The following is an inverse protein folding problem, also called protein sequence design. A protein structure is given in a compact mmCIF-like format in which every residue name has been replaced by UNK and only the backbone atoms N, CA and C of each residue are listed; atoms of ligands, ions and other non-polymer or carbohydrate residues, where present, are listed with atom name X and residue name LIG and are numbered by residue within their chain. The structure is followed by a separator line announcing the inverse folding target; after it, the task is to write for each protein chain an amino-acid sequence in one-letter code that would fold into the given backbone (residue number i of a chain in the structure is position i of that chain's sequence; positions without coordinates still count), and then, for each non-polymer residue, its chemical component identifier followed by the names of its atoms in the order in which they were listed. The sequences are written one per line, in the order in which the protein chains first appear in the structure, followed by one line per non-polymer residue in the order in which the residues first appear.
data_IF_861269905729
#
_entry.id   IF_861269905729
#
_cell.length_a   1.000
_cell.length_b   1.000
_cell.length_c   1.000
_cell.angle_alpha   90.00
_cell.angle_beta   90.00
_cell.angle_gamma   90.00
#
_symmetry.space_group_name_H-M   'P 1'
#
loop_
_entity.id
_entity.type
_entity.pdbx_description
1 polymer ?
#
# COMPACT_ATOMS: atom_id res chain seq x y z
N UNK A 1 56.53 -43.19 59.30
CA UNK A 1 56.74 -42.74 58.38
C UNK A 1 56.06 -41.74 57.51
N UNK A 2 55.94 -40.22 58.30
CA UNK A 2 55.33 -39.23 58.18
C UNK A 2 55.26 -38.67 56.28
N UNK A 3 54.28 -38.11 55.63
CA UNK A 3 54.87 -37.14 54.73
C UNK A 3 53.11 -36.85 54.25
N UNK A 4 52.63 -35.46 55.35
CA UNK A 4 51.40 -34.72 54.52
C UNK A 4 52.25 -34.41 52.91
N UNK A 5 51.20 -34.27 51.97
CA UNK A 5 51.18 -32.60 51.21
C UNK A 5 49.43 -32.80 50.40
N UNK A 6 48.78 -31.71 51.64
CA UNK A 6 47.84 -31.07 51.12
C UNK A 6 47.65 -29.63 50.60
N UNK A 7 48.27 -29.38 49.08
CA UNK A 7 47.90 -28.14 48.55
C UNK A 7 47.90 -28.90 46.85
N UNK A 8 46.57 -28.34 46.17
CA UNK A 8 45.82 -27.04 46.12
C UNK A 8 46.43 -26.77 44.46
N UNK A 9 45.09 -27.69 43.88
CA UNK A 9 44.84 -26.61 42.26
C UNK A 9 43.26 -26.52 42.59
N UNK A 10 42.59 -26.00 43.59
CA UNK A 10 41.08 -25.39 43.23
C UNK A 10 40.73 -23.90 42.75
N UNK A 11 42.14 -23.55 41.66
CA UNK A 11 42.31 -22.54 40.95
C UNK A 11 41.25 -22.36 39.78
N UNK A 12 41.52 -23.91 38.94
CA UNK A 12 40.85 -23.76 37.15
C UNK A 12 39.42 -24.12 36.97
N UNK A 13 38.75 -23.96 37.95
CA UNK A 13 37.33 -24.85 37.54
C UNK A 13 36.35 -23.40 37.70
N UNK A 14 36.89 -22.19 38.09
CA UNK A 14 36.17 -21.18 37.84
C UNK A 14 36.40 -20.04 37.24
N UNK A 15 37.42 -19.93 36.59
CA UNK A 15 37.66 -19.62 34.73
C UNK A 15 36.88 -19.71 33.83
N UNK A 16 36.59 -20.51 33.77
CA UNK A 16 35.66 -21.46 32.76
C UNK A 16 34.37 -20.83 32.55
N UNK A 17 33.81 -20.96 33.70
CA UNK A 17 32.31 -20.99 33.87
C UNK A 17 31.93 -19.43 34.21
N UNK A 18 33.21 -18.44 34.19
CA UNK A 18 32.62 -16.96 34.19
C UNK A 18 32.69 -16.46 32.25
N UNK A 19 33.57 -16.87 31.86
CA UNK A 19 33.51 -16.80 30.55
C UNK A 19 32.19 -16.75 29.95
N UNK A 20 32.06 -18.43 30.02
CA UNK A 20 30.83 -18.70 28.71
C UNK A 20 29.39 -17.87 29.48
N UNK A 21 29.01 -17.76 30.96
CA UNK A 21 28.32 -17.05 31.07
C UNK A 21 27.95 -15.31 30.88
N UNK A 22 29.16 -15.08 30.50
CA UNK A 22 29.16 -13.30 30.34
C UNK A 22 29.05 -13.56 28.37
N UNK A 23 29.50 -14.46 27.69
CA UNK A 23 29.26 -14.74 26.01
C UNK A 23 28.00 -15.09 26.02
N UNK A 24 27.22 -16.09 27.05
CA UNK A 24 25.70 -15.93 26.88
C UNK A 24 25.19 -14.35 27.67
N UNK A 25 25.14 -14.64 28.17
CA UNK A 25 24.00 -12.70 28.21
C UNK A 25 24.54 -11.75 27.23
N UNK A 26 25.59 -11.94 26.59
CA UNK A 26 25.71 -10.62 25.47
C UNK A 26 25.49 -11.14 23.56
N UNK A 27 25.05 -12.65 24.04
CA UNK A 27 24.38 -13.28 22.66
C UNK A 27 23.00 -13.29 22.62
N UNK A 28 21.91 -13.16 24.06
CA UNK A 28 20.77 -13.05 24.43
C UNK A 28 20.41 -11.55 24.08
N UNK A 29 21.04 -10.76 24.42
CA UNK A 29 20.79 -9.12 24.31
C UNK A 29 20.82 -8.49 22.73
N UNK A 30 21.54 -9.35 22.02
CA UNK A 30 22.18 -8.77 20.47
C UNK A 30 20.93 -9.45 19.88
N UNK A 31 20.21 -10.80 20.15
CA UNK A 31 19.46 -11.44 19.71
C UNK A 31 17.81 -10.50 19.73
N UNK A 32 17.54 -10.11 20.85
CA UNK A 32 16.98 -8.86 21.34
C UNK A 32 16.51 -8.11 20.66
N UNK A 33 17.98 -7.17 20.24
CA UNK A 33 18.23 -6.13 20.23
C UNK A 33 17.91 -6.37 18.47
N UNK A 34 18.25 -7.62 17.62
CA UNK A 34 18.02 -7.49 16.50
C UNK A 34 16.64 -8.05 15.82
N UNK A 35 15.70 -8.64 16.74
CA UNK A 35 14.13 -9.02 16.93
C UNK A 35 13.50 -7.16 16.93
N UNK A 36 14.18 -6.63 17.91
CA UNK A 36 13.31 -5.26 18.05
C UNK A 36 14.01 -4.63 16.77
N UNK A 37 14.73 -4.17 16.12
CA UNK A 37 15.17 -3.60 14.50
C UNK A 37 14.08 -3.96 13.72
N UNK A 38 14.07 -5.52 13.37
CA UNK A 38 12.91 -5.95 12.87
C UNK A 38 11.46 -5.29 12.96
N UNK A 39 10.96 -5.75 14.09
CA UNK A 39 10.06 -5.05 14.18
C UNK A 39 9.82 -4.00 14.17
N UNK A 40 10.49 -2.89 14.12
CA UNK A 40 10.44 -1.64 14.16
C UNK A 40 10.73 -1.31 12.36
N UNK A 41 10.84 -2.25 11.96
CA UNK A 41 11.48 -2.06 10.03
C UNK A 41 9.97 -2.58 9.76
N UNK A 42 8.99 -3.97 10.15
CA UNK A 42 7.72 -4.10 9.52
C UNK A 42 6.70 -3.47 10.55
N UNK A 43 6.87 -2.82 11.79
CA UNK A 43 5.95 -1.49 12.15
C UNK A 43 5.79 -0.08 11.09
N UNK A 44 7.04 0.56 10.45
CA UNK A 44 7.49 0.96 9.57
C UNK A 44 6.72 1.14 8.20
N UNK A 45 6.78 -0.38 7.84
CA UNK A 45 6.13 -1.03 6.20
C UNK A 45 4.72 -0.77 6.64
N UNK A 46 4.29 -1.49 8.03
CA UNK A 46 2.65 -1.17 7.96
C UNK A 46 1.64 -0.21 7.68
N UNK A 47 2.84 0.80 8.43
CA UNK A 47 2.39 2.29 8.61
C UNK A 47 2.44 2.66 6.89
N UNK A 48 3.49 2.93 6.23
CA UNK A 48 3.49 2.77 5.09
C UNK A 48 2.23 2.39 3.97
N UNK A 49 1.79 0.91 4.12
CA UNK A 49 0.74 0.33 3.72
C UNK A 49 -0.11 0.66 3.90
N UNK A 50 -0.86 1.02 4.98
CA UNK A 50 -2.31 1.69 5.71
C UNK A 50 -2.16 3.52 5.00
N UNK A 51 -0.94 4.12 5.20
CA UNK A 51 -1.40 5.43 4.16
C UNK A 51 -1.25 5.14 2.83
N UNK A 52 -0.57 4.81 2.42
CA UNK A 52 -0.75 4.18 0.65
C UNK A 52 -2.63 2.94 0.99
N UNK A 53 -3.33 2.81 1.32
CA UNK A 53 -4.50 2.02 1.38
C UNK A 53 -5.28 3.46 1.40
N UNK A 54 -5.04 4.63 2.33
CA UNK A 54 -6.10 4.95 2.51
C UNK A 54 -5.81 6.29 1.59
N UNK A 55 -4.63 6.77 0.73
CA UNK A 55 -4.73 7.67 -0.31
C UNK A 55 -5.17 6.95 -1.79
N UNK A 56 -5.54 5.51 -1.54
CA UNK A 56 -5.85 4.72 -2.88
C UNK A 56 -6.81 4.40 -2.74
N UNK A 57 -8.17 4.41 -1.47
CA UNK A 57 -9.43 4.87 -0.95
C UNK A 57 -9.96 6.66 -1.32
N UNK A 58 -9.45 7.01 -0.90
CA UNK A 58 -9.98 8.27 -1.45
C UNK A 58 -9.42 8.93 -3.17
N UNK A 59 -8.49 8.34 -3.30
CA UNK A 59 -8.52 8.40 -5.10
C UNK A 59 -9.57 7.57 -5.96
N UNK A 60 -9.80 6.68 -5.83
CA UNK A 60 -11.15 5.15 -6.18
C UNK A 60 -12.22 6.42 -5.57
N UNK A 61 -12.59 6.49 -4.49
CA UNK A 61 -14.09 7.82 -4.23
C UNK A 61 -14.19 8.72 -5.45
N UNK A 62 -13.20 9.40 -5.31
CA UNK A 62 -12.85 10.52 -6.24
C UNK A 62 -13.49 9.93 -7.86
N UNK A 63 -12.50 9.00 -8.16
CA UNK A 63 -12.98 8.42 -9.25
C UNK A 63 -14.43 8.25 -9.94
N UNK A 64 -15.05 7.95 -8.92
CA UNK A 64 -16.38 7.37 -8.89
C UNK A 64 -17.01 8.46 -8.79
N UNK A 65 -16.99 9.45 -7.81
CA UNK A 65 -17.86 10.88 -8.01
C UNK A 65 -17.50 11.19 -9.55
N UNK A 66 -16.37 11.37 -10.12
CA UNK A 66 -16.19 12.01 -11.47
C UNK A 66 -16.83 10.99 -12.45
N UNK A 67 -16.69 9.87 -12.59
CA UNK A 67 -17.69 9.27 -13.42
C UNK A 67 -19.38 9.07 -12.66
N UNK A 68 -19.95 9.69 -12.07
CA UNK A 68 -21.14 9.91 -11.75
C UNK A 68 -21.46 11.23 -12.18
N UNK A 69 -20.90 11.95 -12.30
CA UNK A 69 -20.80 13.32 -13.09
C UNK A 69 -20.67 13.18 -14.61
N UNK A 70 -19.72 12.81 -15.04
CA UNK A 70 -19.60 12.10 -16.46
C UNK A 70 -20.98 11.37 -16.88
N UNK A 71 -21.50 10.56 -16.37
CA UNK A 71 -22.91 10.05 -17.18
C UNK A 71 -24.21 10.96 -16.82
N UNK A 72 -23.88 12.05 -15.63
CA UNK A 72 -25.01 13.09 -15.96
C UNK A 72 -25.13 13.55 -17.14
N UNK A 73 -23.72 14.31 -17.01
CA UNK A 73 -23.86 15.42 -18.20
C UNK A 73 -23.67 14.19 -19.73
N UNK A 74 -23.57 13.26 -19.68
CA UNK A 74 -24.15 12.74 -21.02
C UNK A 74 -25.11 12.44 -21.44
N UNK A 75 -25.92 12.09 -19.69
CA UNK A 75 -26.95 11.94 -20.22
C UNK A 75 -28.05 13.72 -20.54
N UNK A 76 -27.37 14.50 -19.91
CA UNK A 76 -28.12 15.88 -20.40
C UNK A 76 -27.67 16.17 -21.54
N UNK A 77 -26.55 16.30 -22.46
CA UNK A 77 -26.16 16.32 -23.89
C UNK A 77 -26.80 14.99 -24.63
N UNK A 78 -27.00 14.08 -24.30
CA UNK A 78 -28.35 13.26 -24.94
C UNK A 78 -29.08 14.05 -25.34
N UNK A 79 -30.49 14.93 -24.03
CA UNK A 79 -31.55 15.00 -24.22
C UNK A 79 -31.71 16.67 -24.94
N UNK A 80 -30.05 17.26 -24.53
CA UNK A 80 -30.06 18.25 -25.75
C UNK A 80 -29.85 17.87 -26.83
N UNK A 81 -28.92 17.33 -27.55
CA UNK A 81 -29.33 16.64 -28.72
C UNK A 81 -30.25 16.41 -29.86
N UNK A 82 -31.19 15.43 -28.51
CA UNK A 82 -32.33 15.01 -29.49
C UNK A 82 -32.61 16.49 -30.03
N UNK A 83 -33.15 17.44 -28.69
CA UNK A 83 -33.89 18.55 -28.76
C UNK A 83 -33.45 19.37 -29.92
N UNK A 84 -32.06 19.72 -29.97
CA UNK A 84 -31.48 20.15 -31.33
C UNK A 84 -32.14 20.01 -32.91
N UNK A 85 -31.75 18.51 -32.72
CA UNK A 85 -32.14 17.29 -33.79
C UNK A 85 -33.78 17.67 -33.98
N UNK A 86 -34.55 17.70 -33.25
CA UNK A 86 -35.98 17.49 -33.39
C UNK A 86 -35.93 19.11 -34.14
N UNK A 87 -35.67 20.29 -33.37
CA UNK A 87 -35.75 21.60 -33.85
C UNK A 87 -35.14 21.60 -35.34
N UNK A 88 -34.18 21.07 -35.79
CA UNK A 88 -33.61 20.99 -37.42
C UNK A 88 -34.30 20.25 -38.06
N UNK A 89 -35.13 19.19 -37.52
CA UNK A 89 -36.18 18.49 -38.79
C UNK A 89 -37.12 18.88 -38.69
N UNK A 90 -37.66 19.96 -37.53
CA UNK A 90 -38.83 20.44 -37.99
C UNK A 90 -39.06 21.94 -38.53
N UNK A 91 -37.96 22.56 -38.52
CA UNK A 91 -37.81 23.86 -39.38
C UNK A 91 -37.47 23.42 -40.64
N UNK A 92 -38.21 23.81 -42.24
CA UNK A 92 -38.07 24.04 -42.89
C UNK A 92 -37.03 24.67 -43.83
N UNK A 93 -36.26 25.74 -42.87
CA UNK A 93 -34.94 26.43 -43.24
C UNK A 93 -33.73 25.48 -43.41
N UNK A 94 -33.93 24.48 -42.60
CA UNK A 94 -32.38 23.57 -42.24
C UNK A 94 -33.15 21.84 -43.38
N UNK A 95 -33.64 21.91 -44.08
CA UNK A 95 -34.02 20.88 -44.99
C UNK A 95 -33.36 21.43 -46.51
N UNK A 96 -32.33 22.17 -46.62
CA UNK A 96 -31.89 22.01 -47.90
C UNK A 96 -31.08 21.29 -48.17
N UNK A 97 -31.35 20.88 -49.67
CA UNK A 97 -30.57 20.06 -50.51
C UNK A 97 -29.77 18.42 -50.05
N UNK A 98 -30.77 17.51 -49.67
CA UNK A 98 -30.92 16.47 -50.18
C UNK A 98 -31.82 16.57 -52.29
N UNK A 99 -30.97 17.06 -52.98
CA UNK A 99 -32.04 16.85 -54.09
C UNK A 99 -31.14 15.58 -54.67
N UNK A 100 -32.09 14.77 -55.47
CA UNK A 100 -32.60 13.04 -55.72
C UNK A 100 -31.08 12.56 -56.53
N UNK A 101 -30.90 11.52 -55.33
CA UNK A 101 -30.07 10.44 -56.31
C UNK A 101 -31.09 9.32 -55.55
N UNK A 102 -32.37 9.46 -56.71
CA UNK A 102 -33.28 8.27 -57.33
C UNK A 102 -33.65 8.87 -58.28
N UNK A 103 -32.89 8.52 -59.77
CA UNK A 103 -32.92 8.47 -60.87
C UNK A 103 -32.59 7.05 -61.49
N UNK A 104 -34.33 5.81 -61.44
CA UNK A 104 -34.04 4.85 -62.12
C UNK A 104 -32.98 4.05 -62.65
#
# INVERSE_FOLDING_TARGET
MMNENVLGDRGTAVLLTKQDNEDFTMNCHMDDMENQVEMEEKTRLINQVLELQHTLEDLSARVDAVKEENLKLKSENQVLGQYIENLMSASSVFQTTDNKSKRK
#
